data_IF_892529839769
#
_entry.id   IF_892529839769
#
_cell.length_a   1.000
_cell.length_b   1.000
_cell.length_c   1.000
_cell.angle_alpha   90.00
_cell.angle_beta   90.00
_cell.angle_gamma   90.00
#
_symmetry.space_group_name_H-M   'P 1'
#
loop_
_entity.id
_entity.type
_entity.pdbx_description
1 polymer ?
#
# COMPACT_ATOMS: atom_id res chain seq x y z
N UNK A 1 -42.29 14.81 -32.62
CA UNK A 1 -40.68 14.84 -32.67
C UNK A 1 -40.11 14.87 -31.68
N UNK A 2 -40.52 13.93 -30.10
CA UNK A 2 -40.28 13.75 -29.22
C UNK A 2 -38.71 12.93 -29.09
N UNK A 3 -37.46 13.69 -27.98
CA UNK A 3 -36.27 12.69 -27.75
C UNK A 3 -35.77 13.76 -26.60
N UNK A 4 -36.97 13.63 -25.47
CA UNK A 4 -36.66 13.63 -24.20
C UNK A 4 -36.29 12.08 -23.56
N UNK A 5 -35.57 11.43 -23.58
CA UNK A 5 -35.35 10.72 -22.53
C UNK A 5 -33.68 10.16 -22.57
N UNK A 6 -32.90 10.24 -21.83
CA UNK A 6 -31.38 9.12 -21.42
C UNK A 6 -30.88 10.00 -20.32
N UNK A 7 -30.92 11.31 -19.90
CA UNK A 7 -30.13 11.83 -18.79
C UNK A 7 -30.26 11.64 -17.13
N UNK A 8 -31.68 10.73 -16.83
CA UNK A 8 -31.99 10.59 -15.58
C UNK A 8 -31.52 9.43 -15.75
N UNK A 9 -31.25 8.37 -16.54
CA UNK A 9 -31.06 7.21 -16.56
C UNK A 9 -29.66 6.82 -15.75
N UNK A 10 -28.54 7.65 -16.53
CA UNK A 10 -27.37 7.19 -15.67
C UNK A 10 -26.91 7.63 -14.92
N UNK A 11 -27.70 8.88 -14.16
CA UNK A 11 -27.43 9.60 -12.87
C UNK A 11 -28.10 8.34 -11.83
N UNK A 12 -29.34 7.80 -12.02
CA UNK A 12 -30.02 6.82 -11.20
C UNK A 12 -29.17 5.77 -11.10
N UNK A 13 -28.66 4.95 -12.12
CA UNK A 13 -27.75 3.94 -11.75
C UNK A 13 -26.69 3.86 -10.73
N UNK A 14 -25.80 5.08 -10.50
CA UNK A 14 -25.01 5.78 -10.10
C UNK A 14 -25.20 5.79 -8.46
N UNK A 15 -26.64 6.49 -8.23
CA UNK A 15 -26.86 6.68 -6.80
C UNK A 15 -27.50 5.74 -6.40
N UNK A 16 -28.10 4.24 -7.34
CA UNK A 16 -28.50 3.47 -6.70
C UNK A 16 -27.52 2.46 -6.23
N UNK A 17 -26.28 2.16 -7.02
CA UNK A 17 -25.36 1.15 -6.72
C UNK A 17 -24.31 2.27 -5.18
N UNK A 18 -24.67 3.32 -5.02
CA UNK A 18 -24.24 3.63 -4.07
C UNK A 18 -24.86 4.01 -2.93
N UNK A 19 -26.46 3.50 -2.94
CA UNK A 19 -27.48 3.08 -2.27
C UNK A 19 -27.64 2.15 -1.59
N UNK A 20 -27.37 0.60 -2.38
CA UNK A 20 -27.21 -0.54 -2.11
C UNK A 20 -26.10 -1.04 -1.20
N UNK A 21 -25.43 -0.20 -1.33
CA UNK A 21 -23.84 -0.35 -0.06
C UNK A 21 -23.86 0.41 1.54
N UNK A 22 -25.31 1.36 1.07
CA UNK A 22 -25.73 2.12 2.30
C UNK A 22 -26.06 1.33 3.37
N UNK A 23 -26.59 -0.09 3.00
CA UNK A 23 -27.61 -0.91 3.94
C UNK A 23 -26.57 -1.93 4.75
N UNK A 24 -25.24 -1.46 5.58
CA UNK A 24 -24.86 -2.41 6.47
C UNK A 24 -24.39 -1.92 7.46
N UNK A 25 -24.10 -2.72 9.01
CA UNK A 25 -24.93 -1.85 10.46
C UNK A 25 -24.08 -0.86 11.11
N UNK A 26 -24.17 -0.32 11.97
CA UNK A 26 -23.14 0.97 12.30
C UNK A 26 -22.23 0.68 13.26
N UNK A 27 -21.18 0.31 12.67
CA UNK A 27 -19.64 0.46 12.74
C UNK A 27 -19.41 1.40 11.66
N UNK A 28 -17.92 1.97 12.43
CA UNK A 28 -17.71 3.21 12.03
C UNK A 28 -16.89 2.96 10.54
N UNK A 29 -17.36 3.78 9.60
CA UNK A 29 -17.67 3.69 7.90
C UNK A 29 -16.52 4.78 8.22
N UNK A 30 -15.32 4.00 6.65
CA UNK A 30 -14.53 5.38 6.06
C UNK A 30 -15.28 6.44 5.96
N UNK A 31 -16.29 6.29 5.06
CA UNK A 31 -16.84 7.13 4.64
C UNK A 31 -18.01 8.04 5.58
N UNK A 32 -18.14 7.54 6.67
CA UNK A 32 -18.98 8.17 7.87
C UNK A 32 -17.75 9.23 8.61
N UNK A 33 -16.73 8.48 9.06
CA UNK A 33 -15.94 9.15 9.47
C UNK A 33 -15.49 10.64 8.16
N UNK A 34 -15.02 10.50 7.26
CA UNK A 34 -14.48 11.18 6.15
C UNK A 34 -15.59 12.53 5.98
N UNK A 35 -17.06 11.91 6.50
CA UNK A 35 -17.72 12.61 6.31
C UNK A 35 -18.02 13.52 7.81
N UNK A 36 -17.70 13.33 8.62
CA UNK A 36 -17.52 13.52 10.16
C UNK A 36 -16.60 14.47 9.69
N UNK A 37 -15.43 14.59 9.27
CA UNK A 37 -14.24 15.04 9.45
C UNK A 37 -13.03 14.71 9.98
N UNK A 38 -13.00 13.31 10.13
CA UNK A 38 -12.20 13.17 11.15
C UNK A 38 -11.35 13.14 10.67
N UNK A 39 -9.09 12.75 11.21
CA UNK A 39 -8.26 13.06 10.86
C UNK A 39 -7.94 11.76 10.13
N UNK A 40 -7.14 11.44 9.01
CA UNK A 40 -7.41 10.50 8.29
C UNK A 40 -6.33 9.53 8.72
N UNK A 41 -5.82 9.61 9.90
CA UNK A 41 -5.47 9.07 10.75
C UNK A 41 -6.14 8.12 11.15
N UNK A 42 -6.82 8.68 12.35
CA UNK A 42 -7.87 7.62 12.55
C UNK A 42 -9.14 7.36 11.45
N UNK A 43 -9.77 7.92 10.92
CA UNK A 43 -10.29 7.20 9.75
C UNK A 43 -9.61 6.11 9.33
N UNK A 44 -8.16 5.46 9.24
CA UNK A 44 -7.76 4.64 8.77
C UNK A 44 -7.67 3.49 10.04
N UNK A 45 -7.19 3.99 11.36
CA UNK A 45 -7.51 3.37 12.15
C UNK A 45 -8.78 2.71 12.70
N UNK A 46 -9.40 3.49 12.74
CA UNK A 46 -11.15 2.83 12.56
C UNK A 46 -11.50 1.99 11.65
N UNK A 47 -11.50 1.90 10.28
CA UNK A 47 -11.57 1.16 9.58
C UNK A 47 -10.77 -0.20 9.83
N UNK A 48 -9.34 -0.51 10.18
CA UNK A 48 -8.40 -1.44 10.31
C UNK A 48 -9.15 -2.31 11.46
N UNK A 49 -9.62 -1.55 12.72
CA UNK A 49 -10.37 -1.92 13.88
C UNK A 49 -11.73 -2.19 13.85
N UNK A 50 -12.33 -1.86 12.71
CA UNK A 50 -13.61 -2.56 11.92
C UNK A 50 -13.53 -3.74 11.20
N UNK A 51 -11.88 -4.46 11.07
CA UNK A 51 -11.61 -5.38 10.70
C UNK A 51 -11.67 -5.26 9.04
N UNK A 52 -11.56 -3.95 8.31
CA UNK A 52 -11.28 -3.67 6.85
C UNK A 52 -9.93 -3.68 7.00
N UNK A 53 -9.46 -4.50 5.38
CA UNK A 53 -8.23 -4.34 4.76
C UNK A 53 -7.95 -3.38 4.70
N UNK A 54 -6.44 -2.90 4.38
CA UNK A 54 -5.40 -1.13 4.22
C UNK A 54 -6.80 -1.10 3.15
N UNK A 55 -6.04 -2.14 1.85
CA UNK A 55 -6.35 -1.86 0.61
C UNK A 55 -8.30 -1.15 0.15
N UNK A 56 -8.84 -2.16 1.25
CA UNK A 56 -10.33 -1.48 1.20
C UNK A 56 -10.62 -0.37 2.18
N UNK A 57 -9.69 0.13 2.82
CA UNK A 57 -9.99 1.71 3.91
C UNK A 57 -9.71 2.70 2.73
N UNK A 58 -8.47 2.53 2.17
CA UNK A 58 -7.79 3.35 0.81
C UNK A 58 -8.96 3.52 -0.10
N UNK A 59 -9.72 2.42 -0.62
CA UNK A 59 -10.62 2.33 -1.54
C UNK A 59 -11.77 3.05 -1.22
N UNK A 60 -12.15 2.84 -0.19
CA UNK A 60 -13.56 3.50 0.68
C UNK A 60 -13.01 5.25 0.44
N UNK A 61 -11.94 5.53 1.02
CA UNK A 61 -11.50 6.98 1.67
C UNK A 61 -11.71 7.82 0.10
N UNK A 62 -10.41 7.26 -0.83
CA UNK A 62 -10.98 8.01 -2.14
C UNK A 62 -11.92 8.17 -2.77
N UNK A 63 -12.96 6.02 -2.94
CA UNK A 63 -14.44 6.42 -2.74
C UNK A 63 -14.98 7.77 -2.18
N UNK A 64 -14.83 7.95 -1.01
CA UNK A 64 -15.24 9.15 -0.17
C UNK A 64 -14.73 10.60 -0.53
N UNK A 65 -14.11 10.85 -1.22
CA UNK A 65 -13.38 11.90 -1.85
C UNK A 65 -12.36 12.31 -1.33
N UNK A 66 -11.25 11.48 -0.49
CA UNK A 66 -10.11 11.89 0.59
C UNK A 66 -9.01 11.83 -0.77
N UNK A 67 -8.39 13.23 -0.27
CA UNK A 67 -6.97 13.32 -1.18
C UNK A 67 -5.91 12.01 -1.30
N UNK A 68 -5.48 11.37 -1.99
CA UNK A 68 -4.47 10.68 -2.16
C UNK A 68 -3.60 10.97 -0.84
N UNK A 69 -2.64 12.54 -1.00
CA UNK A 69 -1.73 13.30 -0.35
C UNK A 69 -2.21 12.94 0.95
N UNK A 70 -2.85 13.09 1.39
CA UNK A 70 -3.74 13.13 2.94
C UNK A 70 -3.66 11.92 3.42
N UNK A 71 -4.17 10.34 2.46
CA UNK A 71 -4.00 9.37 2.45
C UNK A 71 -2.50 8.37 3.02
N UNK A 72 -1.89 9.12 2.03
CA UNK A 72 0.02 8.61 2.18
C UNK A 72 0.23 8.93 3.58
N UNK A 73 0.51 10.46 3.98
CA UNK A 73 0.91 11.45 5.29
C UNK A 73 -0.12 10.41 5.98
N UNK A 74 -1.01 9.85 6.30
CA UNK A 74 -1.31 8.83 7.72
C UNK A 74 -1.10 8.41 7.63
N UNK A 75 -0.66 7.22 6.14
CA UNK A 75 0.00 6.00 6.55
C UNK A 75 1.74 5.99 6.71
N UNK A 76 2.36 7.19 6.61
CA UNK A 76 3.72 6.84 6.93
C UNK A 76 3.44 7.75 8.68
N UNK A 77 2.40 8.45 8.62
CA UNK A 77 2.75 8.67 9.67
C UNK A 77 2.16 7.48 11.20
N UNK A 78 1.11 6.52 10.87
CA UNK A 78 1.17 4.86 11.21
C UNK A 78 2.07 4.09 10.79
N UNK A 79 3.25 4.83 10.40
CA UNK A 79 3.98 3.56 9.59
C UNK A 79 3.45 2.11 9.14
N UNK A 80 2.53 2.42 8.39
CA UNK A 80 1.56 1.35 7.69
C UNK A 80 2.41 1.06 6.55
N UNK A 81 2.23 -0.69 5.86
CA UNK A 81 3.24 -0.47 4.63
C UNK A 81 2.65 0.17 3.18
N UNK A 82 3.30 1.28 3.34
CA UNK A 82 3.20 2.06 2.54
C UNK A 82 3.41 1.78 0.67
N UNK A 83 4.33 0.76 0.31
CA UNK A 83 4.29 -0.21 -0.54
C UNK A 83 3.00 -0.63 -1.50
N UNK A 84 1.85 -1.47 -0.27
CA UNK A 84 0.57 -1.57 -0.76
C UNK A 84 0.06 -0.54 -0.53
N UNK A 85 -0.18 0.56 -0.17
CA UNK A 85 -0.84 1.78 -0.05
C UNK A 85 -0.58 2.74 -1.41
N UNK A 86 0.28 2.38 -1.77
CA UNK A 86 0.80 3.14 -3.13
C UNK A 86 0.37 2.11 -4.85
N UNK A 87 0.49 1.03 -4.28
CA UNK A 87 0.01 -0.06 -4.77
C UNK A 87 -1.72 0.10 -5.29
N UNK A 88 -2.31 0.11 -3.91
CA UNK A 88 -3.43 0.56 -4.08
C UNK A 88 -4.04 1.53 -4.48
N UNK A 89 -3.46 2.93 -4.94
CA UNK A 89 -3.90 4.10 -5.18
C UNK A 89 -3.09 4.30 -6.91
N UNK A 90 -2.63 3.65 -7.51
CA UNK A 90 -1.70 3.36 -8.50
C UNK A 90 -2.85 2.60 -9.46
N UNK A 91 -3.18 1.21 -8.97
CA UNK A 91 -4.19 0.36 -9.30
C UNK A 91 -5.81 1.32 -9.51
N UNK A 92 -5.74 2.27 -8.51
CA UNK A 92 -7.15 3.31 -8.67
C UNK A 92 -6.69 4.59 -9.99
N UNK A 93 -5.51 4.75 -10.53
CA UNK A 93 -5.30 5.76 -10.99
C UNK A 93 -4.50 6.95 -10.89
N UNK A 94 -3.89 6.73 -9.50
CA UNK A 94 -3.46 8.08 -8.68
C UNK A 94 -2.11 8.34 -9.36
N UNK A 95 -1.94 9.46 -10.08
CA UNK A 95 -0.40 9.50 -10.85
C UNK A 95 0.24 9.21 -9.97
N UNK A 96 1.71 8.36 -10.24
CA UNK A 96 2.62 8.18 -9.18
C UNK A 96 3.75 9.03 -8.79
N UNK A 97 3.55 10.92 -8.97
CA UNK A 97 4.47 11.87 -9.34
C UNK A 97 3.74 12.06 -7.85
N UNK A 98 2.38 12.33 -7.53
CA UNK A 98 1.42 12.42 -6.45
C UNK A 98 2.14 11.92 -5.54
N UNK A 99 2.15 11.13 -5.01
CA UNK A 99 2.40 9.93 -4.45
C UNK A 99 3.71 10.12 -3.74
N UNK A 100 5.01 10.22 -4.51
CA UNK A 100 5.99 10.26 -3.95
C UNK A 100 6.16 11.74 -3.68
N UNK A 101 5.96 12.97 -4.50
CA UNK A 101 5.54 13.81 -3.56
C UNK A 101 4.98 13.59 -1.89
N UNK A 102 3.94 13.20 -1.86
CA UNK A 102 3.40 12.84 -0.50
C UNK A 102 4.04 12.39 -0.25
N UNK A 103 4.75 11.25 -0.08
CA UNK A 103 5.57 10.56 0.56
C UNK A 103 6.76 11.46 1.26
N UNK A 104 7.20 12.21 0.58
CA UNK A 104 8.24 13.15 0.78
C UNK A 104 7.78 14.16 1.32
N UNK A 105 7.12 14.81 0.99
CA UNK A 105 5.97 15.68 2.24
C UNK A 105 5.82 15.26 3.69
N UNK A 106 5.87 14.31 3.81
CA UNK A 106 5.38 13.20 4.70
C UNK A 106 6.34 13.70 5.36
N UNK A 107 7.72 13.53 5.10
CA UNK A 107 8.86 13.13 5.67
C UNK A 107 9.65 11.69 5.57
N UNK A 108 9.50 11.15 4.46
CA UNK A 108 10.23 10.18 3.83
C UNK A 108 11.30 10.49 2.95
N UNK A 109 12.33 10.28 2.70
CA UNK A 109 13.44 10.18 1.46
C UNK A 109 13.39 10.34 0.47
N UNK A 110 14.06 10.93 -0.44
CA UNK A 110 13.36 10.91 -1.69
C UNK A 110 13.29 9.02 -2.62
N UNK A 111 14.69 8.50 -1.98
CA UNK A 111 15.40 7.08 -2.16
C UNK A 111 14.22 6.37 -1.46
N UNK A 112 13.64 6.57 -0.18
CA UNK A 112 12.52 5.51 0.61
C UNK A 112 11.44 5.65 -0.58
N UNK A 113 10.58 7.18 -0.86
CA UNK A 113 9.75 6.88 -1.80
C UNK A 113 9.84 6.64 -2.78
N UNK A 114 10.83 6.50 -3.36
CA UNK A 114 11.19 5.56 -4.67
C UNK A 114 11.98 4.16 -4.61
N UNK A 115 11.86 3.87 -3.60
CA UNK A 115 12.05 2.40 -3.41
C UNK A 115 10.48 1.54 -2.98
N UNK A 116 9.72 2.51 -2.06
CA UNK A 116 8.38 2.28 -2.13
C UNK A 116 7.63 2.23 -3.52
N UNK A 117 7.57 3.07 -4.36
CA UNK A 117 7.02 3.38 -5.39
C UNK A 117 7.68 2.03 -6.22
N UNK A 118 9.01 1.78 -6.12
CA UNK A 118 9.44 0.61 -7.10
C UNK A 118 8.86 -0.81 -6.99
N UNK A 119 8.93 -1.08 -5.13
CA UNK A 119 7.72 -2.07 -4.80
C UNK A 119 6.79 -2.18 -4.93
N UNK A 120 6.01 -1.10 -5.06
CA UNK A 120 4.49 -0.77 -5.61
C UNK A 120 4.24 -1.58 -7.49
N UNK A 121 5.51 -1.41 -7.93
CA UNK A 121 5.18 -2.25 -9.13
C UNK A 121 5.55 -0.74 -9.91
N UNK A 122 5.94 0.39 -9.54
CA UNK A 122 6.44 1.71 -10.65
C UNK A 122 7.64 1.13 -12.03
N UNK A 123 7.35 1.35 -13.06
CA UNK A 123 8.63 1.71 -13.92
C UNK A 123 9.59 2.68 -13.29
N UNK A 124 11.38 2.00 -13.39
CA UNK A 124 12.08 2.56 -13.02
C UNK A 124 12.56 3.89 -13.85
N UNK A 125 11.94 3.59 -14.80
CA UNK A 125 11.85 5.42 -15.87
C UNK A 125 11.40 6.16 -15.13
N UNK A 126 9.70 5.92 -14.97
CA UNK A 126 9.32 6.75 -14.15
C UNK A 126 9.37 7.60 -13.00
N UNK A 127 9.52 6.52 -12.40
CA UNK A 127 10.39 6.46 -11.06
C UNK A 127 12.08 7.08 -11.13
N UNK A 128 12.52 7.37 -12.18
CA UNK A 128 13.72 8.27 -12.16
C UNK A 128 13.39 9.63 -12.41
N UNK A 129 12.41 9.68 -14.23
CA UNK A 129 12.02 11.02 -14.37
C UNK A 129 11.05 12.25 -13.30
N UNK A 130 10.29 11.13 -12.08
CA UNK A 130 9.89 12.05 -11.20
C UNK A 130 10.66 12.60 -10.29
N UNK A 131 11.84 11.36 -9.65
CA UNK A 131 13.23 12.00 -8.61
C UNK A 131 13.99 13.06 -9.38
N UNK A 132 14.20 13.47 -11.06
CA UNK A 132 14.60 14.44 -11.24
C UNK A 132 13.88 15.67 -11.47
N UNK A 133 12.22 15.18 -11.82
CA UNK A 133 11.55 16.88 -11.80
C UNK A 133 11.19 17.48 -10.30
N UNK A 134 11.55 16.40 -9.24
CA UNK A 134 11.43 16.79 -7.50
C UNK A 134 12.89 17.12 -7.10
N UNK A 135 13.88 17.19 -8.48
CA UNK A 135 15.42 17.40 -8.00
C UNK A 135 16.11 16.57 -7.37
N UNK A 136 15.78 15.88 -7.24
CA UNK A 136 17.04 15.02 -6.59
C UNK A 136 18.15 14.90 -7.45
N UNK A 137 19.37 14.99 -7.18
CA UNK A 137 20.88 15.13 -7.73
C UNK A 137 21.02 13.33 -8.23
N UNK A 138 20.53 12.54 -7.50
CA UNK A 138 21.19 11.32 -7.97
C UNK A 138 19.85 10.70 -8.94
N UNK A 139 18.99 11.09 -9.19
CA UNK A 139 18.06 10.61 -10.12
C UNK A 139 18.17 9.99 -11.32
N UNK A 140 19.39 9.73 -12.38
CA UNK A 140 19.62 9.41 -12.88
C UNK A 140 20.61 8.07 -12.37
N UNK A 141 20.95 8.24 -11.36
CA UNK A 141 22.72 6.94 -11.03
C UNK A 141 21.16 5.94 -10.11
N UNK A 142 19.96 6.83 -9.64
CA UNK A 142 19.00 5.84 -8.81
C UNK A 142 18.83 4.64 -9.33
N UNK A 143 19.26 3.64 -8.73
CA UNK A 143 18.83 1.82 -8.79
C UNK A 143 18.16 1.24 -7.53
N UNK A 144 17.16 0.82 -7.87
CA UNK A 144 16.65 -0.16 -7.07
C UNK A 144 17.36 -1.70 -6.95
N UNK A 145 17.13 -1.40 -5.28
CA UNK A 145 18.02 -2.58 -4.73
C UNK A 145 16.70 -3.05 -4.36
N UNK A 146 15.79 -4.51 -4.41
CA UNK A 146 14.94 -5.47 -4.30
C UNK A 146 15.74 -5.12 -2.88
N UNK A 147 14.54 -4.89 -1.55
CA UNK A 147 14.92 -5.58 -0.08
C UNK A 147 14.96 -7.04 -0.16
N UNK A 148 16.04 -7.29 0.67
CA UNK A 148 16.39 -8.78 0.57
C UNK A 148 14.79 -9.55 0.65
N UNK A 149 14.63 -10.86 0.45
CA UNK A 149 13.28 -11.61 1.12
C UNK A 149 13.93 -11.86 2.36
N UNK A 150 12.71 -11.70 3.44
CA UNK A 150 13.00 -12.25 4.90
C UNK A 150 13.98 -13.69 4.65
N UNK A 151 14.83 -13.43 5.85
CA UNK A 151 15.17 -15.04 5.91
C UNK A 151 14.01 -15.84 6.34
N UNK A 152 14.24 -17.31 5.31
CA UNK A 152 13.68 -18.22 5.73
C UNK A 152 13.37 -18.22 7.18
N UNK A 153 12.06 -18.44 7.42
CA UNK A 153 12.12 -19.16 9.07
C UNK A 153 12.71 -20.35 9.38
N UNK A 154 13.89 -19.63 9.76
CA UNK A 154 15.08 -20.74 10.59
C UNK A 154 14.33 -22.12 10.59
N UNK A 155 14.82 -23.02 9.72
CA UNK A 155 14.30 -24.31 10.01
C UNK A 155 15.06 -24.99 11.33
N UNK A 156 14.25 -24.94 12.37
CA UNK A 156 14.68 -25.45 13.56
C UNK A 156 14.30 -26.86 12.89
N UNK A 157 15.98 -27.19 12.78
CA UNK A 157 16.36 -28.53 12.60
C UNK A 157 15.75 -29.54 14.40
N UNK A 158 15.08 -30.68 13.93
CA UNK A 158 14.67 -31.35 14.98
C UNK A 158 16.01 -31.50 15.81
N UNK A 159 16.07 -31.28 16.93
CA UNK A 159 17.36 -31.97 17.64
C UNK A 159 17.45 -33.47 17.69
N UNK A 160 18.50 -33.68 17.39
CA UNK A 160 19.15 -34.85 17.03
C UNK A 160 19.64 -35.71 18.40
N UNK A 161 18.38 -35.89 19.14
CA UNK A 161 18.63 -36.81 20.44
C UNK A 161 18.94 -38.40 19.96
N UNK A 162 19.76 -38.48 20.50
CA UNK A 162 20.61 -40.07 20.89
C UNK A 162 21.43 -39.83 20.00
N UNK A 163 22.69 -40.05 20.69
CA UNK A 163 23.25 -41.72 21.06
C UNK A 163 24.56 -41.50 20.20
N UNK A 164 25.80 -41.79 20.94
CA UNK A 164 26.52 -42.76 21.44
C UNK A 164 27.20 -43.90 20.97
N UNK A 165 28.00 -44.11 21.31
CA UNK A 165 29.70 -45.29 20.86
C UNK A 165 29.92 -44.93 19.48
N UNK A 166 30.84 -45.35 19.15
CA UNK A 166 32.53 -45.93 19.77
C UNK A 166 33.58 -46.20 18.96
N UNK A 167 34.71 -46.15 18.88
CA UNK A 167 35.50 -46.37 18.56
C UNK A 167 35.44 -47.20 17.42
N UNK A 168 36.96 -47.48 16.65
CA UNK A 168 37.45 -48.23 15.44
C UNK A 168 37.90 -47.83 14.50
N UNK A 169 39.60 -48.25 14.64
CA UNK A 169 40.56 -48.27 13.70
C UNK A 169 41.14 -47.61 12.31
N UNK A 170 42.14 -47.52 12.73
CA UNK A 170 42.65 -47.01 11.53
C UNK A 170 43.14 -48.56 10.41
N UNK A 171 43.30 -48.09 9.46
CA UNK A 171 44.23 -48.86 8.01
C UNK A 171 43.85 -47.66 7.26
N UNK A 172 45.73 -47.08 6.56
CA UNK A 172 45.55 -47.09 5.11
C UNK A 172 46.02 -48.04 4.48
N UNK A 173 45.64 -48.62 2.97
CA UNK A 173 45.90 -49.39 2.29
C UNK A 173 46.64 -48.44 1.40
N UNK A 174 48.20 -48.43 1.02
CA UNK A 174 48.54 -48.16 -0.17
C UNK A 174 50.02 -47.23 0.23
#
# INVERSE_FOLDING_TARGET
MEKKSNVVTVLGVAVLVAMVWAARPAGATVAGDIAAGLPMEQVIQNGLKAGLSLETVVGQALAAGAKPEDIVKAAVALKLDLARIFRALLDRGVELAVLMKAAVGAGLSFVEAADTAMAAGAKLEDVRKILADLGYPGAETYAYAAPAPPPPPAVVAPAALGGGGGGGVASPAQ
#
